data_IF_649810444076
#
_entry.id   IF_649810444076
#
_cell.length_a   1.000
_cell.length_b   1.000
_cell.length_c   1.000
_cell.angle_alpha   90.00
_cell.angle_beta   90.00
_cell.angle_gamma   90.00
#
_symmetry.space_group_name_H-M   'P 1'
#
loop_
_entity.id
_entity.type
_entity.pdbx_description
1 polymer ?
#
# COMPACT_ATOMS: atom_id res chain seq x y z
N UNK A 1 -31.84 -57.93 -29.32
CA UNK A 1 -32.70 -57.20 -30.13
C UNK A 1 -32.47 -55.71 -28.98
N UNK A 2 -32.06 -54.78 -29.84
CA UNK A 2 -31.66 -53.28 -29.53
C UNK A 2 -33.10 -52.50 -29.23
N UNK A 3 -32.63 -51.27 -28.63
CA UNK A 3 -33.47 -50.16 -28.97
C UNK A 3 -32.66 -48.77 -28.71
N UNK A 4 -31.69 -48.23 -29.54
CA UNK A 4 -31.17 -47.17 -29.92
C UNK A 4 -32.51 -45.88 -29.37
N UNK A 5 -31.66 -44.82 -29.40
CA UNK A 5 -31.90 -43.36 -30.14
C UNK A 5 -32.35 -42.53 -29.40
N UNK A 6 -31.24 -41.74 -28.42
CA UNK A 6 -30.84 -40.41 -29.36
C UNK A 6 -32.04 -39.22 -29.16
N UNK A 7 -31.98 -38.22 -28.38
CA UNK A 7 -31.44 -36.58 -28.93
C UNK A 7 -32.03 -35.64 -27.93
N UNK A 8 -30.82 -35.31 -27.24
CA UNK A 8 -30.52 -33.50 -27.23
C UNK A 8 -31.29 -32.94 -27.71
N UNK A 9 -31.92 -31.39 -27.21
CA UNK A 9 -31.18 -29.73 -27.37
C UNK A 9 -31.70 -29.14 -26.75
N UNK A 10 -31.05 -28.09 -26.38
CA UNK A 10 -31.35 -26.64 -26.13
C UNK A 10 -32.36 -26.56 -25.13
N UNK A 11 -32.73 -25.06 -23.99
CA UNK A 11 -31.39 -23.89 -24.66
C UNK A 11 -31.91 -22.89 -23.01
N UNK A 12 -30.92 -22.11 -22.08
CA UNK A 12 -30.89 -21.17 -21.35
C UNK A 12 -29.75 -21.19 -20.77
N UNK A 13 -29.15 -20.18 -21.75
CA UNK A 13 -27.99 -18.97 -21.19
C UNK A 13 -28.87 -17.94 -20.73
N UNK A 14 -27.75 -16.88 -20.38
CA UNK A 14 -28.26 -15.74 -20.00
C UNK A 14 -28.02 -15.15 -18.40
N UNK A 15 -27.37 -15.12 -17.95
CA UNK A 15 -25.89 -13.86 -18.48
C UNK A 15 -25.02 -13.04 -17.06
N UNK A 16 -24.36 -12.75 -17.27
CA UNK A 16 -23.74 -11.88 -15.55
C UNK A 16 -22.56 -12.66 -14.63
N UNK A 17 -21.27 -12.61 -14.71
CA UNK A 17 -20.58 -11.68 -14.18
C UNK A 17 -18.93 -11.94 -14.87
N UNK A 18 -18.86 -11.34 -15.37
CA UNK A 18 -17.51 -11.27 -16.35
C UNK A 18 -17.28 -9.57 -16.57
N UNK A 19 -16.76 -9.09 -14.53
CA UNK A 19 -16.54 -7.79 -14.23
C UNK A 19 -15.21 -7.99 -13.83
N UNK A 20 -13.70 -8.95 -14.57
CA UNK A 20 -13.02 -8.74 -13.77
C UNK A 20 -11.40 -8.87 -15.30
N UNK A 21 -11.59 -8.44 -16.10
CA UNK A 21 -10.76 -8.07 -17.38
C UNK A 21 -10.55 -6.36 -18.18
N UNK A 22 -11.04 -5.71 -17.69
CA UNK A 22 -10.96 -4.11 -18.19
C UNK A 22 -10.30 -3.19 -16.89
N UNK A 23 -9.51 -3.41 -16.43
CA UNK A 23 -8.60 -2.09 -15.94
C UNK A 23 -7.64 -2.37 -16.36
N UNK A 24 -6.86 -2.41 -17.19
CA UNK A 24 -5.20 -2.25 -16.99
C UNK A 24 -5.09 -1.25 -18.29
N UNK A 25 -5.90 -0.65 -19.59
CA UNK A 25 -5.26 0.13 -20.57
C UNK A 25 -5.73 1.39 -20.90
N UNK A 26 -6.42 1.94 -19.40
CA UNK A 26 -6.98 2.81 -19.90
C UNK A 26 -6.07 4.32 -19.22
N UNK A 27 -5.57 4.55 -19.09
CA UNK A 27 -4.24 5.04 -18.06
C UNK A 27 -3.20 6.25 -19.13
N UNK A 28 -3.01 5.34 -20.88
CA UNK A 28 -2.24 6.06 -21.33
C UNK A 28 -3.25 6.41 -23.05
N UNK A 29 -4.03 7.27 -22.88
CA UNK A 29 -4.63 7.26 -24.60
C UNK A 29 -5.20 8.67 -24.30
N UNK A 30 -5.30 9.23 -25.64
CA UNK A 30 -5.72 10.94 -25.77
C UNK A 30 -6.21 12.12 -24.82
N UNK A 31 -5.50 13.12 -24.74
CA UNK A 31 -5.78 14.63 -24.96
C UNK A 31 -5.16 15.05 -25.65
N UNK A 32 -5.27 15.06 -26.63
CA UNK A 32 -4.67 15.85 -28.16
C UNK A 32 -6.07 16.75 -28.21
N UNK A 33 -6.26 17.75 -28.23
CA UNK A 33 -7.12 19.29 -28.87
C UNK A 33 -5.63 20.24 -28.90
N UNK A 34 -5.20 20.81 -30.44
CA UNK A 34 -5.06 21.48 -30.71
C UNK A 34 -5.38 23.11 -30.41
N UNK A 35 -4.25 23.65 -29.86
CA UNK A 35 -4.33 25.33 -29.67
C UNK A 35 -3.35 25.58 -30.45
N UNK A 36 -4.11 26.57 -31.62
CA UNK A 36 -3.65 27.82 -32.63
C UNK A 36 -2.68 28.21 -31.97
N UNK A 37 -1.42 28.55 -32.55
CA UNK A 37 -0.14 29.40 -31.71
C UNK A 37 -1.21 30.95 -31.97
N UNK A 38 -0.88 31.92 -30.88
CA UNK A 38 -0.30 33.51 -30.49
C UNK A 38 0.55 33.70 -29.49
N UNK A 39 2.05 34.39 -29.88
CA UNK A 39 2.55 34.69 -28.86
C UNK A 39 1.95 35.29 -27.64
N UNK A 40 2.42 35.08 -26.59
CA UNK A 40 2.58 36.50 -25.69
C UNK A 40 3.20 35.73 -24.35
N UNK A 41 4.22 37.17 -24.52
CA UNK A 41 5.63 36.26 -23.40
C UNK A 41 5.09 36.77 -21.71
N UNK A 42 4.69 35.85 -21.12
CA UNK A 42 4.49 36.25 -19.20
C UNK A 42 5.98 35.41 -18.67
N UNK A 43 6.16 36.00 -17.97
CA UNK A 43 7.29 35.59 -16.69
C UNK A 43 7.06 34.49 -16.28
N UNK A 44 7.95 33.16 -15.57
CA UNK A 44 7.41 32.11 -14.80
C UNK A 44 6.98 32.93 -13.59
N UNK A 45 5.52 32.76 -13.25
CA UNK A 45 4.88 32.96 -11.67
C UNK A 45 5.31 31.69 -10.88
N UNK A 46 6.14 32.34 -10.03
CA UNK A 46 7.08 31.52 -8.50
C UNK A 46 5.67 30.88 -8.14
N UNK A 47 5.44 29.76 -7.90
CA UNK A 47 4.41 29.44 -7.00
C UNK A 47 4.80 30.00 -5.48
N UNK A 48 3.74 31.25 -5.00
CA UNK A 48 3.96 31.98 -4.04
C UNK A 48 3.50 30.34 -3.13
N UNK A 49 4.39 29.59 -2.32
CA UNK A 49 4.05 28.60 -1.27
C UNK A 49 3.52 29.89 -0.39
N UNK A 50 2.43 29.86 -0.12
CA UNK A 50 0.91 30.82 0.89
C UNK A 50 2.09 30.46 2.15
N UNK A 51 2.66 31.41 2.62
CA UNK A 51 2.72 31.18 4.11
C UNK A 51 2.33 30.46 4.71
N UNK A 52 2.45 29.00 4.76
CA UNK A 52 1.98 28.15 6.28
C UNK A 52 2.44 28.63 7.26
N UNK A 53 1.73 28.82 7.99
CA UNK A 53 1.70 29.20 9.90
C UNK A 53 1.80 31.24 9.91
N UNK A 54 0.37 31.34 9.30
CA UNK A 54 -0.10 33.25 9.29
C UNK A 54 0.16 33.24 10.73
N UNK A 55 -1.04 32.54 11.33
CA UNK A 55 -0.49 32.61 12.70
C UNK A 55 0.45 32.96 13.36
N UNK A 56 1.74 32.13 13.65
CA UNK A 56 2.73 32.10 14.18
C UNK A 56 3.44 33.63 13.57
N UNK A 57 3.64 33.68 12.21
CA UNK A 57 4.09 35.14 11.56
C UNK A 57 3.58 36.09 12.16
N UNK A 58 2.11 36.17 12.56
CA UNK A 58 1.34 37.45 13.39
C UNK A 58 2.22 37.93 14.40
N UNK A 59 2.91 36.96 15.07
CA UNK A 59 3.77 37.20 16.34
C UNK A 59 5.29 37.71 15.89
N UNK A 60 5.30 38.37 15.15
CA UNK A 60 6.57 38.42 14.23
C UNK A 60 6.70 39.72 13.68
N UNK A 61 8.08 40.79 14.27
CA UNK A 61 8.18 41.83 13.47
C UNK A 61 9.21 41.47 12.64
N UNK A 62 9.59 42.61 11.76
CA UNK A 62 10.13 43.12 10.99
C UNK A 62 11.83 43.23 11.24
N UNK A 63 12.54 43.01 10.51
CA UNK A 63 14.08 42.86 10.53
C UNK A 63 14.36 44.41 10.79
N UNK A 64 14.82 44.74 12.48
CA UNK A 64 15.40 46.30 12.15
C UNK A 64 16.99 46.17 11.20
N UNK A 65 17.47 47.87 11.36
CA UNK A 65 18.74 48.15 10.89
C UNK A 65 19.95 47.52 11.46
N UNK A 66 20.22 46.83 10.82
CA UNK A 66 21.49 46.22 11.65
C UNK A 66 21.37 44.74 12.02
N UNK A 67 19.57 44.37 11.55
CA UNK A 67 19.60 42.56 11.92
C UNK A 67 19.38 41.68 10.72
N UNK A 68 19.84 40.78 10.58
CA UNK A 68 19.75 40.06 9.67
C UNK A 68 17.79 39.11 8.81
N UNK A 69 17.97 39.26 7.57
CA UNK A 69 16.29 39.40 7.40
C UNK A 69 16.05 37.67 6.95
N UNK A 70 17.28 36.94 6.62
CA UNK A 70 17.63 35.60 6.37
C UNK A 70 19.38 35.13 7.24
N UNK A 71 18.43 33.61 7.46
CA UNK A 71 19.50 33.07 7.78
C UNK A 71 21.04 32.94 6.96
N UNK A 72 21.62 31.94 7.34
CA UNK A 72 23.03 31.34 6.64
C UNK A 72 22.40 30.29 5.42
N UNK A 73 21.50 29.91 5.57
CA UNK A 73 20.71 28.74 4.35
C UNK A 73 19.52 29.63 4.19
N UNK A 74 18.98 31.00 3.69
CA UNK A 74 18.21 31.86 3.24
C UNK A 74 16.64 31.85 3.59
N UNK A 75 16.36 31.04 4.60
CA UNK A 75 15.56 30.88 5.45
C UNK A 75 15.34 32.20 6.26
N UNK A 76 14.36 32.93 5.93
CA UNK A 76 13.32 33.91 7.34
C UNK A 76 13.70 33.86 8.37
N UNK A 77 14.20 34.83 8.98
CA UNK A 77 14.19 34.73 10.59
C UNK A 77 12.80 35.32 11.11
N UNK A 78 12.72 34.66 12.32
CA UNK A 78 11.37 35.12 13.13
C UNK A 78 11.77 35.90 14.27
N UNK A 79 11.39 37.32 14.18
CA UNK A 79 11.92 37.93 15.42
C UNK A 79 10.54 38.44 16.04
N UNK A 80 10.50 38.22 17.12
CA UNK A 80 9.19 37.99 18.67
C UNK A 80 9.28 39.75 18.98
N UNK A 81 7.94 40.13 18.62
CA UNK A 81 6.97 41.39 18.75
C UNK A 81 7.31 41.29 20.30
N UNK A 82 7.09 40.71 21.19
CA UNK A 82 7.27 41.25 22.45
C UNK A 82 8.42 41.25 23.61
N UNK A 83 9.46 40.54 23.12
CA UNK A 83 10.81 40.08 23.90
C UNK A 83 12.32 40.33 22.99
N UNK A 84 12.24 40.82 21.65
CA UNK A 84 13.39 40.82 20.52
C UNK A 84 14.01 39.35 20.24
N UNK A 85 13.72 38.05 20.55
CA UNK A 85 13.88 37.25 20.41
C UNK A 85 14.23 36.78 19.34
N UNK A 86 15.21 36.24 18.20
CA UNK A 86 15.28 36.03 16.96
C UNK A 86 15.46 33.98 17.00
N UNK A 87 14.66 33.17 16.06
CA UNK A 87 14.62 31.99 15.77
C UNK A 87 14.55 31.92 13.72
N UNK A 88 15.48 30.94 13.45
CA UNK A 88 15.48 30.66 12.48
C UNK A 88 14.21 29.35 12.04
N UNK A 89 13.88 29.05 12.94
CA UNK A 89 12.73 28.00 13.38
C UNK A 89 11.24 28.34 13.67
N UNK A 90 10.18 28.10 12.85
CA UNK A 90 9.31 28.40 13.29
C UNK A 90 8.70 27.34 14.59
N UNK A 91 9.18 26.18 14.96
CA UNK A 91 8.46 25.40 15.91
C UNK A 91 9.87 25.84 17.16
N UNK A 92 11.00 26.41 17.26
CA UNK A 92 11.38 27.47 18.01
C UNK A 92 10.88 28.86 18.23
N UNK A 93 9.95 29.09 16.99
CA UNK A 93 9.18 30.53 17.71
C UNK A 93 8.44 29.95 18.63
N UNK A 94 7.00 29.23 18.35
CA UNK A 94 6.26 28.43 18.75
C UNK A 94 6.61 28.08 20.30
N UNK A 95 7.67 27.71 20.42
CA UNK A 95 7.69 27.34 21.80
C UNK A 95 8.55 28.42 22.57
N UNK A 96 8.89 29.23 22.28
CA UNK A 96 9.09 30.73 22.84
C UNK A 96 8.19 31.10 23.05
N UNK A 97 6.89 31.53 22.23
CA UNK A 97 6.07 31.78 22.22
C UNK A 97 4.54 31.25 23.43
N UNK A 98 5.02 29.55 23.60
CA UNK A 98 4.52 29.38 24.65
C UNK A 98 5.16 29.52 25.95
N UNK A 99 6.52 29.51 26.17
CA UNK A 99 7.24 29.70 27.07
C UNK A 99 7.38 31.19 27.84
N UNK A 100 8.09 31.68 26.90
CA UNK A 100 7.94 33.35 27.73
C UNK A 100 6.72 34.12 27.54
N UNK A 101 5.76 33.83 26.54
CA UNK A 101 4.41 34.83 26.34
C UNK A 101 3.27 33.92 26.78
N UNK A 102 2.92 32.55 27.29
CA UNK A 102 2.07 31.86 27.38
C UNK A 102 1.16 31.80 26.57
N UNK A 103 1.32 32.45 24.96
CA UNK A 103 0.87 31.84 23.71
C UNK A 103 1.07 30.37 23.25
N UNK A 104 0.06 29.82 22.96
CA UNK A 104 -0.24 28.59 22.45
C UNK A 104 -0.63 28.91 20.90
N UNK A 105 -0.10 28.73 19.85
CA UNK A 105 -0.88 28.42 18.42
C UNK A 105 -0.85 27.04 18.13
N UNK A 106 -2.56 26.96 18.03
CA UNK A 106 -2.80 25.66 17.45
C UNK A 106 -2.59 25.63 16.12
N UNK A 107 -1.98 25.34 15.02
CA UNK A 107 -1.64 25.17 13.68
C UNK A 107 -3.11 24.08 13.10
N UNK A 108 -3.77 24.18 12.41
CA UNK A 108 -4.20 23.34 11.48
C UNK A 108 -3.42 22.58 10.43
N UNK A 109 -3.65 20.97 11.17
CA UNK A 109 -2.89 19.96 10.36
C UNK A 109 -3.17 20.25 9.05
N UNK A 110 -1.99 20.03 8.16
CA UNK A 110 -1.83 20.13 6.74
C UNK A 110 -2.75 19.09 6.26
N UNK A 111 -3.59 19.20 5.41
CA UNK A 111 -4.60 17.99 4.76
C UNK A 111 -3.35 16.94 3.71
N UNK A 112 -2.42 16.59 3.72
CA UNK A 112 -1.03 15.66 3.57
C UNK A 112 -0.69 15.15 5.10
N UNK A 113 -0.69 15.97 6.13
CA UNK A 113 -0.21 15.26 6.98
C UNK A 113 -1.77 14.05 7.94
N UNK A 114 -3.08 14.72 7.33
CA UNK A 114 -4.36 14.28 7.96
C UNK A 114 -4.34 12.95 6.89
N UNK A 115 -4.20 13.06 5.62
CA UNK A 115 -4.32 11.73 4.62
C UNK A 115 -3.29 10.68 4.99
N UNK A 116 -2.26 11.29 5.30
CA UNK A 116 -0.96 10.11 6.12
C UNK A 116 -1.45 9.51 6.97
N UNK A 117 -1.96 10.00 8.16
CA UNK A 117 -2.61 9.30 9.15
C UNK A 117 -3.49 8.72 8.66
N UNK A 118 -4.49 9.02 7.93
CA UNK A 118 -5.67 8.29 7.40
C UNK A 118 -5.10 7.13 7.03
N UNK A 119 -4.11 6.97 5.75
CA UNK A 119 -3.43 6.13 5.02
C UNK A 119 -3.09 4.99 6.38
N UNK A 120 -2.09 5.59 7.31
CA UNK A 120 -1.76 4.55 7.87
C UNK A 120 -2.91 3.83 9.00
N UNK A 121 -3.80 4.29 9.37
CA UNK A 121 -5.22 3.75 10.39
C UNK A 121 -5.64 2.63 9.10
N UNK A 122 -5.71 3.02 8.11
CA UNK A 122 -6.24 1.88 6.89
C UNK A 122 -5.58 0.78 6.61
N UNK A 123 -4.01 0.95 6.74
CA UNK A 123 -3.13 -0.03 6.76
C UNK A 123 -3.42 -0.88 8.25
N UNK A 124 -3.11 -0.50 9.11
CA UNK A 124 -3.82 -1.23 10.61
C UNK A 124 -4.83 -1.73 10.57
N UNK A 125 -5.76 -1.19 10.17
CA UNK A 125 -7.45 -1.15 9.84
C UNK A 125 -7.58 -2.67 9.66
N UNK A 126 -7.07 -3.32 7.99
CA UNK A 126 -7.02 -3.58 7.10
C UNK A 126 -6.40 -5.11 7.91
N UNK A 127 -4.88 -4.95 8.43
CA UNK A 127 -4.12 -5.84 9.20
C UNK A 127 -5.14 -6.60 10.24
N UNK A 128 -5.65 -5.76 10.82
CA UNK A 128 -6.27 -6.13 11.94
C UNK A 128 -7.72 -7.01 11.83
N UNK A 129 -7.81 -6.68 10.74
CA UNK A 129 -9.23 -7.53 10.14
C UNK A 129 -9.12 -8.64 9.67
N UNK A 130 -7.76 -8.95 9.05
CA UNK A 130 -7.15 -10.13 8.88
C UNK A 130 -6.67 -10.99 9.42
N UNK A 131 -6.52 -10.15 10.44
CA UNK A 131 -5.71 -10.93 11.98
C UNK A 131 -6.78 -11.67 12.89
N UNK A 132 -8.17 -10.86 13.42
CA UNK A 132 -9.78 -11.55 13.68
C UNK A 132 -9.98 -12.68 13.64
N UNK A 133 -9.88 -13.61 14.28
CA UNK A 133 -10.15 -15.31 14.08
C UNK A 133 -8.21 -15.95 13.69
N UNK A 134 -7.69 -15.35 14.01
CA UNK A 134 -5.77 -16.11 13.06
C UNK A 134 -5.20 -16.03 14.55
N UNK A 135 -5.01 -17.04 15.17
CA UNK A 135 -3.91 -17.50 16.46
C UNK A 135 -2.58 -18.22 15.39
N UNK A 136 -1.83 -16.46 15.48
CA UNK A 136 -0.39 -16.97 15.56
C UNK A 136 0.43 -18.14 15.68
N UNK A 137 0.70 -17.99 16.92
CA UNK A 137 1.21 -19.03 17.24
C UNK A 137 0.48 -20.62 17.07
N UNK A 138 -0.85 -20.65 16.70
CA UNK A 138 -1.24 -22.01 16.36
C UNK A 138 -1.24 -22.34 14.88
N UNK A 139 -1.12 -21.13 14.01
CA UNK A 139 -0.60 -21.32 12.91
C UNK A 139 1.14 -21.85 12.50
N UNK A 140 1.44 -21.32 13.79
CA UNK A 140 2.89 -21.60 13.64
C UNK A 140 3.52 -23.22 13.91
N UNK A 141 2.90 -23.40 14.99
CA UNK A 141 2.48 -24.95 15.48
C UNK A 141 2.28 -25.94 14.04
N UNK A 142 1.35 -25.43 13.34
CA UNK A 142 0.71 -26.26 12.20
C UNK A 142 1.54 -26.21 11.13
N UNK A 143 2.35 -25.12 10.95
CA UNK A 143 3.65 -25.16 9.92
C UNK A 143 4.20 -25.63 10.47
N UNK A 144 4.65 -26.14 11.49
CA UNK A 144 6.44 -26.28 12.05
C UNK A 144 5.49 -28.37 12.25
N UNK A 145 4.71 -28.22 12.52
CA UNK A 145 4.21 -29.78 12.96
C UNK A 145 4.67 -30.83 11.09
N UNK A 146 4.57 -29.79 9.75
CA UNK A 146 4.94 -30.45 8.86
C UNK A 146 6.31 -30.98 8.30
N UNK A 147 6.69 -31.94 8.37
CA UNK A 147 7.96 -32.52 7.75
C UNK A 147 8.46 -32.25 6.74
N UNK A 148 8.85 -31.56 6.11
CA UNK A 148 8.51 -30.85 4.57
C UNK A 148 9.59 -32.18 3.67
N UNK A 149 10.76 -32.23 4.66
CA UNK A 149 11.39 -33.24 3.85
C UNK A 149 10.66 -35.02 3.42
N UNK A 150 9.95 -35.52 4.45
CA UNK A 150 8.78 -36.62 4.40
C UNK A 150 8.11 -36.24 3.28
N UNK A 151 7.02 -35.10 3.35
CA UNK A 151 5.86 -34.76 2.36
C UNK A 151 6.69 -35.04 1.18
N UNK A 152 7.15 -33.98 0.87
CA UNK A 152 7.86 -33.85 -0.97
C UNK A 152 8.62 -35.41 -1.09
N UNK A 153 8.83 -36.56 -0.35
CA UNK A 153 9.53 -38.03 -0.51
C UNK A 153 8.00 -38.57 -0.82
N UNK A 154 7.40 -38.28 -0.10
CA UNK A 154 6.03 -39.16 -0.32
C UNK A 154 5.15 -38.41 -1.34
N UNK A 155 4.91 -37.22 -1.88
CA UNK A 155 4.59 -37.04 -3.20
C UNK A 155 5.63 -37.46 -4.43
N UNK A 156 6.89 -37.47 -4.28
CA UNK A 156 7.68 -38.29 -5.13
C UNK A 156 7.48 -39.62 -5.21
N UNK A 157 7.14 -40.68 -4.60
CA UNK A 157 7.23 -41.49 -4.50
C UNK A 157 5.18 -42.10 -4.57
N UNK A 158 4.68 -41.18 -4.44
CA UNK A 158 3.18 -40.99 -5.12
C UNK A 158 2.84 -40.73 -7.08
N UNK A 159 4.03 -39.80 -6.82
CA UNK A 159 3.53 -39.80 -8.38
C UNK A 159 4.41 -40.85 -9.30
N UNK A 160 5.85 -41.59 -8.87
CA UNK A 160 6.24 -42.76 -9.28
C UNK A 160 5.72 -43.90 -9.18
N UNK A 161 4.52 -43.98 -8.33
CA UNK A 161 4.37 -45.56 -8.33
C UNK A 161 3.17 -45.63 -8.86
N UNK A 162 2.36 -44.43 -8.86
CA UNK A 162 0.99 -44.23 -9.37
C UNK A 162 1.13 -43.33 -11.15
N UNK A 163 2.34 -43.60 -11.99
CA UNK A 163 2.37 -42.65 -13.09
C UNK A 163 1.35 -41.69 -13.22
N UNK A 164 1.12 -40.83 -12.25
CA UNK A 164 0.58 -39.37 -11.85
C UNK A 164 1.64 -38.54 -12.75
N UNK A 165 0.57 -37.84 -13.39
CA UNK A 165 1.44 -36.13 -13.89
C UNK A 165 1.92 -35.56 -12.49
N UNK A 166 3.34 -34.67 -13.12
CA UNK A 166 4.01 -33.97 -11.85
C UNK A 166 2.45 -32.77 -11.72
N UNK A 167 2.22 -32.38 -12.71
CA UNK A 167 0.82 -31.35 -12.41
C UNK A 167 -0.22 -31.51 -11.30
N UNK A 168 -0.25 -32.78 -10.65
CA UNK A 168 -1.29 -33.31 -9.73
C UNK A 168 -1.17 -32.50 -8.58
N UNK A 169 -0.05 -31.82 -8.02
CA UNK A 169 0.12 -31.07 -6.89
C UNK A 169 -0.65 -29.29 -7.19
N UNK A 170 -0.92 -29.45 -8.17
CA UNK A 170 -1.43 -28.02 -8.74
C UNK A 170 -3.12 -28.33 -9.04
N UNK A 171 -3.77 -29.75 -8.68
CA UNK A 171 -5.05 -30.29 -8.80
C UNK A 171 -5.86 -29.41 -8.03
N UNK A 172 -6.76 -28.74 -7.68
CA UNK A 172 -7.58 -28.63 -6.78
C UNK A 172 -8.29 -29.65 -6.01
N UNK A 173 -8.55 -30.75 -6.60
CA UNK A 173 -9.13 -31.67 -5.23
C UNK A 173 -8.04 -32.72 -4.86
N UNK A 174 -6.63 -32.64 -5.09
CA UNK A 174 -5.61 -33.01 -4.22
C UNK A 174 -5.38 -31.66 -3.26
N UNK A 175 -5.76 -30.70 -3.59
CA UNK A 175 -5.22 -29.49 -2.51
C UNK A 175 -6.09 -30.02 -1.36
N UNK A 176 -7.39 -29.78 -2.03
CA UNK A 176 -8.27 -29.57 -1.15
C UNK A 176 -8.47 -30.90 0.43
N UNK A 177 -7.94 -32.05 -0.32
CA UNK A 177 -7.60 -33.04 0.54
C UNK A 177 -6.71 -32.87 1.86
N UNK A 178 -5.47 -31.90 1.21
CA UNK A 178 -4.73 -31.94 2.05
C UNK A 178 -4.90 -31.02 3.00
N UNK A 179 -5.74 -29.79 2.56
CA UNK A 179 -5.74 -28.60 3.05
C UNK A 179 -7.01 -29.22 4.04
N UNK A 180 -7.55 -30.26 4.37
CA UNK A 180 -8.69 -30.48 4.90
C UNK A 180 -7.86 -31.66 6.29
N UNK A 181 -6.36 -31.85 5.76
CA UNK A 181 -5.48 -32.34 7.08
C UNK A 181 -4.87 -30.94 7.81
N UNK A 182 -4.42 -30.02 6.99
CA UNK A 182 -3.68 -29.34 7.89
C UNK A 182 -4.20 -28.10 6.67
N UNK A 183 -4.65 -27.25 7.33
CA UNK A 183 -5.08 -26.00 5.94
C UNK A 183 -4.09 -24.68 6.50
N UNK A 184 -3.17 -24.93 6.64
CA UNK A 184 -1.77 -24.08 6.72
C UNK A 184 -0.70 -25.48 5.68
N UNK A 185 -1.16 -26.24 5.00
CA UNK A 185 0.03 -26.95 4.28
C UNK A 185 0.02 -25.90 2.73
N UNK A 186 -0.75 -25.10 2.42
CA UNK A 186 -0.66 -24.07 1.28
C UNK A 186 1.19 -23.86 1.29
N UNK A 187 1.63 -23.54 2.54
CA UNK A 187 2.76 -23.38 1.98
C UNK A 187 4.07 -23.88 1.45
N UNK A 188 3.45 -25.27 2.41
CA UNK A 188 4.80 -26.48 2.26
C UNK A 188 4.28 -27.23 0.75
N UNK A 189 3.11 -26.72 0.33
CA UNK A 189 2.46 -27.21 -1.29
C UNK A 189 3.06 -26.63 -2.32
N UNK A 190 3.49 -24.59 -1.81
CA UNK A 190 3.53 -23.94 -2.83
C UNK A 190 5.31 -24.27 -3.09
N UNK A 191 6.03 -24.26 -2.35
CA UNK A 191 7.80 -25.03 -1.97
C UNK A 191 7.49 -26.42 -2.94
N UNK A 192 7.02 -26.94 -2.50
CA UNK A 192 7.04 -28.66 -3.10
C UNK A 192 6.92 -28.86 -4.23
N UNK A 193 6.57 -27.58 -5.26
CA UNK A 193 5.87 -27.98 -6.69
C UNK A 193 7.49 -27.69 -7.41
N UNK A 194 8.52 -26.97 -6.98
CA UNK A 194 9.87 -26.21 -7.11
C UNK A 194 10.73 -27.73 -7.33
N UNK A 195 10.33 -28.30 -5.96
CA UNK A 195 11.45 -29.37 -5.40
C UNK A 195 11.18 -30.93 -5.81
N UNK A 196 9.61 -30.90 -5.44
CA UNK A 196 9.31 -32.85 -6.37
C UNK A 196 9.74 -33.15 -7.41
N UNK A 197 9.69 -31.88 -8.41
CA UNK A 197 10.03 -32.16 -9.55
C UNK A 197 12.02 -32.56 -10.00
N UNK A 198 12.43 -32.23 -9.23
CA UNK A 198 14.16 -32.52 -9.35
C UNK A 198 14.17 -33.78 -8.39
N UNK A 199 13.61 -34.08 -7.71
CA UNK A 199 13.74 -35.46 -6.79
C UNK A 199 13.23 -36.71 -7.45
N UNK A 200 12.99 -36.77 -8.88
CA UNK A 200 12.44 -37.90 -9.86
C UNK A 200 12.85 -37.66 -10.87
N UNK A 201 13.88 -36.50 -11.02
CA UNK A 201 14.75 -36.62 -12.27
C UNK A 201 15.91 -37.38 -11.89
#
# INVERSE_FOLDING_TARGET
MPTQTRHQILRGLDEDNSTLSELSSAQFAESERESSALDDTLPPTQKRRGIACKSTWSWAREAVTGEAEKDKHGRKIWYCKRCGSATATLERARRHLKSKHGVTIVEEETSIKAATKQTIEDIFGKQKAQQEGRSVEQEKHLTSAVNKEAFEKSIAQLITINNLPHSIIRWPAFQAVLHSINYMASDVLQYSRHTVPKLIQ
#
